data_IF_873882010420
#
_entry.id   IF_873882010420
#
_cell.length_a   1.000
_cell.length_b   1.000
_cell.length_c   1.000
_cell.angle_alpha   90.00
_cell.angle_beta   90.00
_cell.angle_gamma   90.00
#
_symmetry.space_group_name_H-M   'P 1'
#
loop_
_entity.id
_entity.type
_entity.pdbx_description
1 polymer ?
#
# COMPACT_ATOMS: atom_id res chain seq x y z
N UNK A 1 34.53 38.62 38.39
CA UNK A 1 34.12 37.64 39.24
C UNK A 1 32.73 37.16 38.28
N UNK A 2 33.54 35.91 37.68
CA UNK A 2 32.92 35.15 37.08
C UNK A 2 33.34 33.46 36.65
N UNK A 3 33.24 32.49 37.59
CA UNK A 3 34.14 31.66 37.41
C UNK A 3 32.79 30.33 36.50
N UNK A 4 33.53 30.43 35.59
CA UNK A 4 32.66 29.22 34.58
C UNK A 4 33.54 27.63 35.06
N UNK A 5 33.19 26.93 35.69
CA UNK A 5 33.68 25.59 35.92
C UNK A 5 33.34 24.56 34.87
N UNK A 6 34.43 24.89 34.58
CA UNK A 6 35.03 23.02 33.24
C UNK A 6 34.05 22.07 34.04
N UNK A 7 33.03 21.44 33.02
CA UNK A 7 32.41 20.13 33.37
C UNK A 7 33.70 18.70 32.92
N UNK A 8 34.51 18.44 34.05
CA UNK A 8 35.31 17.33 33.36
C UNK A 8 34.66 16.03 33.22
N UNK A 9 34.06 15.76 32.20
CA UNK A 9 33.19 13.92 32.07
C UNK A 9 34.17 12.91 31.64
N UNK A 10 34.75 12.44 32.99
CA UNK A 10 35.51 11.68 33.04
C UNK A 10 34.88 10.15 32.71
N UNK A 11 35.01 9.75 30.73
CA UNK A 11 34.36 8.81 30.58
C UNK A 11 35.37 7.49 30.98
N UNK A 12 34.34 6.20 31.23
CA UNK A 12 34.92 5.07 31.83
C UNK A 12 35.69 4.57 30.80
N UNK A 13 36.61 3.56 30.40
CA UNK A 13 37.53 3.44 29.46
C UNK A 13 36.44 2.07 28.61
N UNK A 14 35.29 0.86 29.52
CA UNK A 14 34.18 0.41 28.71
C UNK A 14 33.71 1.39 28.51
N UNK A 15 33.17 2.51 28.41
CA UNK A 15 32.33 3.54 27.71
C UNK A 15 32.73 3.43 26.37
N UNK A 16 34.17 4.12 26.71
CA UNK A 16 35.21 4.69 25.34
C UNK A 16 35.04 3.24 24.41
N UNK A 17 35.29 2.10 24.86
CA UNK A 17 35.04 0.95 23.82
C UNK A 17 33.64 0.43 23.10
N UNK A 18 32.64 0.92 24.15
CA UNK A 18 30.96 1.04 23.36
C UNK A 18 30.69 1.87 22.29
N UNK A 19 31.33 2.90 22.63
CA UNK A 19 31.35 4.30 21.31
C UNK A 19 32.17 4.01 20.58
N UNK A 20 33.65 3.74 20.33
CA UNK A 20 34.20 2.90 19.13
C UNK A 20 33.52 1.62 18.76
N UNK A 21 33.01 0.86 19.38
CA UNK A 21 32.31 -0.24 18.91
C UNK A 21 31.18 0.36 18.24
N UNK A 22 30.20 0.99 18.43
CA UNK A 22 29.22 1.69 17.57
C UNK A 22 29.44 2.55 16.63
N UNK A 23 30.44 3.52 16.93
CA UNK A 23 30.84 4.71 15.41
C UNK A 23 31.57 3.47 14.54
N UNK A 24 32.43 1.93 14.99
CA UNK A 24 32.75 1.31 13.91
C UNK A 24 31.53 0.71 13.30
N UNK A 25 30.60 0.22 13.85
CA UNK A 25 29.59 -0.31 13.11
C UNK A 25 28.65 0.46 12.50
N UNK A 26 28.15 1.86 13.10
CA UNK A 26 27.81 2.65 11.80
C UNK A 26 28.59 2.78 10.68
N UNK A 27 30.12 2.99 11.08
CA UNK A 27 31.12 3.42 9.59
C UNK A 27 30.90 2.05 8.52
N UNK A 28 30.84 0.83 9.07
CA UNK A 28 30.64 -0.42 8.68
C UNK A 28 29.07 -0.44 7.76
N UNK A 29 28.26 -0.15 8.50
CA UNK A 29 26.72 0.12 8.38
C UNK A 29 26.86 1.16 6.61
N UNK A 30 27.06 2.58 7.03
CA UNK A 30 27.57 3.21 6.50
C UNK A 30 28.63 2.73 4.84
N UNK A 31 29.49 2.13 5.27
CA UNK A 31 30.16 1.64 4.15
C UNK A 31 30.09 0.50 3.30
N UNK A 32 28.99 -0.56 4.28
CA UNK A 32 28.13 -1.39 3.33
C UNK A 32 27.33 -1.01 2.83
N UNK A 33 26.75 0.29 2.70
CA UNK A 33 26.17 0.65 1.85
C UNK A 33 27.03 0.98 0.51
N UNK A 34 27.78 0.21 0.28
CA UNK A 34 28.63 -0.13 -1.20
C UNK A 34 26.92 0.07 -2.02
N UNK A 35 26.50 1.28 -2.24
CA UNK A 35 26.23 1.39 -3.82
C UNK A 35 26.95 0.54 -4.61
N UNK A 36 26.68 -0.99 -5.19
CA UNK A 36 26.37 -1.31 -6.79
C UNK A 36 25.98 0.21 -7.28
N UNK A 37 26.69 1.42 -7.06
CA UNK A 37 26.48 2.11 -8.49
C UNK A 37 27.28 1.78 -9.51
N UNK A 38 26.99 1.25 -10.47
CA UNK A 38 27.43 1.10 -12.08
C UNK A 38 27.07 3.03 -12.27
N UNK A 39 28.38 3.38 -12.29
CA UNK A 39 28.70 4.26 -13.26
C UNK A 39 28.46 4.02 -14.56
N UNK A 40 27.28 4.09 -15.21
CA UNK A 40 26.56 4.55 -16.61
C UNK A 40 26.82 5.82 -16.13
N UNK A 41 27.25 6.55 -16.86
CA UNK A 41 27.17 8.06 -16.95
C UNK A 41 25.60 8.63 -16.96
N UNK A 42 25.04 8.56 -15.88
CA UNK A 42 23.62 9.16 -15.69
C UNK A 42 23.66 10.72 -16.60
N UNK A 43 23.09 11.25 -18.05
CA UNK A 43 22.24 12.05 -18.50
C UNK A 43 21.95 12.73 -17.46
N UNK A 44 22.48 13.56 -16.91
CA UNK A 44 21.47 14.77 -16.21
C UNK A 44 20.56 15.65 -17.35
N UNK A 45 19.36 15.96 -17.31
CA UNK A 45 18.51 17.05 -18.55
C UNK A 45 17.78 17.53 -17.41
N UNK A 46 17.85 18.89 -17.61
CA UNK A 46 17.32 19.89 -16.99
C UNK A 46 16.01 20.71 -17.68
N UNK A 47 16.35 20.26 -18.96
CA UNK A 47 14.76 20.44 -20.59
C UNK A 47 14.27 19.89 -20.61
N UNK A 48 12.49 20.14 -20.57
CA UNK A 48 11.46 18.82 -20.38
C UNK A 48 11.91 17.90 -22.00
N UNK A 49 11.90 16.75 -21.97
CA UNK A 49 11.91 16.00 -23.26
C UNK A 49 10.38 15.92 -23.80
N UNK A 50 10.51 16.34 -25.01
CA UNK A 50 8.79 16.04 -25.70
C UNK A 50 9.58 14.87 -26.49
N UNK A 51 8.13 13.92 -27.01
CA UNK A 51 8.15 13.30 -27.41
C UNK A 51 7.22 12.99 -28.47
N UNK A 52 7.31 13.25 -29.77
CA UNK A 52 6.02 13.37 -30.85
C UNK A 52 6.49 12.53 -31.82
N UNK A 53 7.14 11.88 -32.25
CA UNK A 53 8.03 11.05 -32.67
C UNK A 53 7.65 9.09 -32.66
N UNK A 54 6.62 8.45 -33.67
CA UNK A 54 6.75 6.75 -33.26
C UNK A 54 7.97 6.31 -33.30
N UNK A 55 7.91 5.02 -31.95
CA UNK A 55 9.27 3.99 -32.43
C UNK A 55 10.43 4.79 -31.71
N UNK A 56 10.07 5.41 -30.57
CA UNK A 56 10.84 6.22 -29.88
C UNK A 56 11.83 5.29 -28.80
N UNK A 57 12.49 5.24 -28.72
CA UNK A 57 13.51 4.72 -26.96
C UNK A 57 14.04 5.92 -26.40
N UNK A 58 13.83 5.93 -25.14
CA UNK A 58 14.95 7.04 -24.11
C UNK A 58 14.95 5.88 -23.20
N UNK A 59 16.45 5.79 -22.45
CA UNK A 59 17.05 5.14 -21.74
C UNK A 59 17.84 5.94 -21.07
N UNK A 60 18.34 5.06 -19.92
CA UNK A 60 19.56 5.79 -18.70
C UNK A 60 19.68 7.66 -18.54
N UNK A 61 18.11 8.31 -18.08
CA UNK A 61 18.28 9.59 -18.29
C UNK A 61 18.02 9.88 -16.53
N UNK A 62 18.46 10.49 -16.14
CA UNK A 62 18.07 11.25 -14.44
C UNK A 62 18.20 12.67 -14.64
N UNK A 63 16.54 13.60 -14.56
CA UNK A 63 15.76 14.43 -14.61
C UNK A 63 15.92 15.24 -13.32
N UNK A 64 16.44 16.12 -12.93
CA UNK A 64 16.32 17.14 -11.88
C UNK A 64 15.52 18.49 -12.58
N UNK A 65 14.20 18.37 -12.02
CA UNK A 65 13.11 19.41 -12.77
C UNK A 65 12.47 20.24 -11.94
N UNK A 66 12.78 21.64 -12.02
CA UNK A 66 12.63 22.85 -11.78
C UNK A 66 11.60 23.78 -12.23
N UNK A 67 10.99 22.99 -13.71
CA UNK A 67 10.39 24.57 -14.67
C UNK A 67 8.85 23.72 -13.99
N UNK A 68 8.00 24.43 -14.95
CA UNK A 68 6.59 24.34 -14.70
C UNK A 68 5.87 23.22 -15.56
N UNK A 69 6.20 22.87 -17.09
CA UNK A 69 5.63 21.59 -17.65
C UNK A 69 6.05 20.66 -17.50
N UNK A 70 5.80 18.93 -17.91
CA UNK A 70 6.01 18.14 -17.29
C UNK A 70 7.83 17.53 -17.79
N UNK A 71 8.50 16.84 -17.20
CA UNK A 71 9.71 16.77 -17.34
C UNK A 71 9.97 15.93 -18.80
N UNK A 72 8.67 14.58 -18.96
CA UNK A 72 8.87 13.82 -20.20
C UNK A 72 7.34 14.22 -20.41
N UNK A 73 7.12 14.63 -21.90
CA UNK A 73 5.76 14.41 -22.51
C UNK A 73 6.21 13.64 -23.70
N UNK A 74 5.16 12.72 -24.11
CA UNK A 74 4.60 11.80 -25.15
C UNK A 74 3.47 12.19 -25.47
N UNK A 75 3.10 12.87 -27.16
CA UNK A 75 2.45 13.21 -27.36
C UNK A 75 1.75 12.63 -29.07
N UNK A 76 0.75 12.01 -29.24
CA UNK A 76 0.17 11.76 -30.40
C UNK A 76 1.69 10.70 -31.16
N UNK A 77 1.70 9.78 -30.42
CA UNK A 77 2.85 8.87 -30.22
C UNK A 77 2.49 7.48 -30.50
N UNK A 78 2.88 6.14 -31.07
CA UNK A 78 3.24 4.97 -31.10
C UNK A 78 4.43 4.65 -30.71
N UNK A 79 4.51 3.32 -30.32
CA UNK A 79 5.85 2.38 -29.99
C UNK A 79 7.05 3.11 -28.96
N UNK A 80 6.61 3.67 -28.02
CA UNK A 80 7.54 4.55 -27.39
C UNK A 80 7.87 3.70 -26.31
N UNK A 81 9.70 3.77 -25.63
CA UNK A 81 10.01 3.11 -24.63
C UNK A 81 10.50 3.83 -24.19
N UNK A 82 10.36 3.79 -22.57
CA UNK A 82 11.09 4.98 -21.37
C UNK A 82 12.00 3.78 -20.29
N UNK A 83 13.44 3.32 -20.51
CA UNK A 83 13.91 2.57 -19.51
C UNK A 83 14.97 3.47 -18.58
N UNK A 84 14.67 2.78 -17.40
CA UNK A 84 15.59 3.20 -16.56
C UNK A 84 15.54 4.88 -16.46
N UNK A 85 14.49 5.51 -16.27
CA UNK A 85 14.54 6.84 -16.27
C UNK A 85 14.32 7.28 -14.69
N UNK A 86 14.90 8.08 -13.91
CA UNK A 86 14.88 8.86 -13.05
C UNK A 86 14.40 10.22 -13.16
N UNK A 87 13.33 10.58 -12.03
CA UNK A 87 12.43 11.91 -11.81
C UNK A 87 12.53 12.34 -10.03
N UNK A 88 13.47 13.59 -10.68
CA UNK A 88 12.59 14.47 -9.40
C UNK A 88 12.50 16.01 -9.69
N UNK A 89 11.18 16.50 -9.15
CA UNK A 89 10.56 17.23 -9.71
C UNK A 89 10.37 18.32 -8.11
N UNK A 90 9.14 19.29 -9.02
CA UNK A 90 9.32 20.13 -7.57
C UNK A 90 7.73 20.54 -7.43
N UNK A 91 7.11 19.37 -7.35
CA UNK A 91 5.37 19.57 -7.35
C UNK A 91 4.37 20.21 -7.78
N UNK A 92 5.00 20.53 -9.20
CA UNK A 92 3.92 21.68 -9.81
C UNK A 92 3.59 20.97 -10.94
N UNK A 93 4.50 20.12 -11.86
CA UNK A 93 3.84 19.00 -13.17
C UNK A 93 3.70 17.80 -12.96
N UNK A 94 3.03 17.36 -13.87
CA UNK A 94 3.58 16.06 -14.12
C UNK A 94 4.52 15.40 -14.14
N UNK A 95 5.13 14.04 -13.82
CA UNK A 95 7.07 13.75 -13.70
C UNK A 95 6.64 12.60 -15.57
N UNK A 96 5.86 12.42 -15.65
CA UNK A 96 5.87 11.50 -17.21
C UNK A 96 4.22 12.04 -17.54
N UNK A 97 4.44 12.64 -18.27
CA UNK A 97 2.91 12.74 -19.22
C UNK A 97 2.74 12.04 -20.18
N UNK A 98 1.20 11.28 -20.43
CA UNK A 98 1.37 10.36 -21.81
C UNK A 98 -0.06 11.01 -22.25
N UNK A 99 0.28 11.54 -23.46
CA UNK A 99 -1.56 11.63 -24.24
C UNK A 99 -1.46 11.40 -25.61
N UNK A 100 -2.87 10.86 -25.95
CA UNK A 100 -2.95 10.42 -27.29
C UNK A 100 -2.49 9.65 -27.93
N UNK A 101 -1.92 8.54 -27.23
CA UNK A 101 -0.65 7.69 -27.35
C UNK A 101 -1.05 6.15 -27.46
N UNK A 102 -0.30 5.57 -27.77
CA UNK A 102 -0.34 3.67 -28.06
C UNK A 102 1.02 3.11 -28.19
N UNK A 103 0.85 1.75 -27.67
CA UNK A 103 2.17 0.62 -27.67
C UNK A 103 2.96 1.48 -26.87
N UNK A 104 2.80 2.05 -25.42
CA UNK A 104 3.79 2.63 -24.09
C UNK A 104 4.40 1.40 -23.62
N UNK A 105 5.61 1.53 -23.25
CA UNK A 105 6.18 0.56 -22.55
C UNK A 105 7.44 1.60 -21.60
N UNK A 106 6.71 0.86 -20.22
CA UNK A 106 8.01 2.02 -18.90
C UNK A 106 8.36 0.59 -18.29
N UNK A 107 9.83 1.15 -18.35
CA UNK A 107 10.31 0.07 -17.47
C UNK A 107 11.46 0.18 -16.12
N UNK A 108 11.21 0.41 -14.98
CA UNK A 108 12.53 0.67 -14.46
C UNK A 108 12.30 2.50 -14.42
N UNK A 109 11.49 2.76 -13.44
CA UNK A 109 11.58 4.10 -13.87
C UNK A 109 11.20 5.10 -12.14
N UNK A 110 11.88 5.27 -11.73
CA UNK A 110 12.22 6.19 -10.39
C UNK A 110 11.09 7.38 -10.15
N UNK A 111 10.10 8.40 -10.28
CA UNK A 111 9.20 9.44 -9.89
C UNK A 111 9.32 9.91 -8.87
N UNK A 112 9.64 11.29 -8.32
CA UNK A 112 9.01 11.81 -7.16
C UNK A 112 8.89 13.13 -6.96
N UNK A 113 8.14 13.68 -6.20
CA UNK A 113 7.99 15.15 -5.85
C UNK A 113 7.42 14.84 -7.19
N UNK A 114 6.03 15.16 -8.23
CA UNK A 114 5.91 15.45 -9.10
C UNK A 114 4.46 15.59 -8.44
N UNK A 115 3.95 16.47 -9.82
CA UNK A 115 2.14 16.17 -9.08
C UNK A 115 1.66 15.41 -9.47
N UNK A 116 1.58 14.42 -10.53
CA UNK A 116 1.33 13.52 -10.77
C UNK A 116 2.64 12.05 -11.11
N UNK A 117 2.77 10.96 -10.57
CA UNK A 117 4.11 10.14 -11.17
C UNK A 117 4.09 10.03 -12.21
N UNK A 118 3.04 9.09 -12.79
CA UNK A 118 3.14 8.70 -14.50
C UNK A 118 1.39 9.26 -14.44
N UNK A 119 1.15 10.05 -15.71
CA UNK A 119 -0.24 10.93 -15.88
C UNK A 119 -0.07 9.81 -17.59
N UNK A 120 -1.56 9.53 -17.53
CA UNK A 120 -1.97 8.70 -18.97
C UNK A 120 -3.17 9.29 -18.87
N UNK A 121 -3.40 9.93 -20.14
CA UNK A 121 -4.83 10.42 -21.30
C UNK A 121 -4.90 9.88 -22.69
N UNK A 122 -6.14 8.91 -22.58
CA UNK A 122 -6.04 8.59 -24.23
C UNK A 122 -5.00 7.97 -24.38
N UNK A 123 -4.55 6.53 -24.08
CA UNK A 123 -3.51 5.58 -24.21
C UNK A 123 -4.25 4.43 -24.32
N UNK A 124 -3.81 3.39 -25.72
CA UNK A 124 -4.07 2.24 -25.68
C UNK A 124 -3.18 1.37 -26.04
N UNK A 125 -3.56 0.35 -25.15
CA UNK A 125 -1.80 -0.42 -25.24
C UNK A 125 -1.15 0.04 -24.08
N UNK A 126 -0.19 0.35 -22.80
CA UNK A 126 0.32 0.50 -21.98
C UNK A 126 1.28 -0.79 -21.17
N UNK A 127 2.29 -0.97 -21.29
CA UNK A 127 2.90 -2.40 -20.36
C UNK A 127 3.99 -1.25 -19.53
N UNK A 128 3.38 -1.10 -17.91
CA UNK A 128 4.61 -0.77 -17.05
C UNK A 128 5.24 -1.52 -15.99
N UNK A 129 6.11 -1.17 -16.04
CA UNK A 129 7.00 -2.47 -15.09
C UNK A 129 8.07 -2.20 -13.92
N UNK A 130 8.09 -2.16 -12.80
CA UNK A 130 9.20 -1.69 -11.84
C UNK A 130 8.93 -0.21 -11.69
N UNK A 131 7.67 0.56 -11.66
CA UNK A 131 7.22 1.89 -11.67
C UNK A 131 7.76 1.76 -10.03
N UNK A 132 8.99 2.86 -9.17
CA UNK A 132 8.84 3.34 -8.29
C UNK A 132 8.53 5.00 -8.55
N UNK A 133 7.03 5.01 -7.70
CA UNK A 133 6.19 6.55 -7.15
C UNK A 133 6.22 6.66 -5.99
N UNK A 134 6.28 8.49 -5.90
CA UNK A 134 6.68 8.35 -3.71
C UNK A 134 6.80 9.67 -4.13
N UNK A 135 6.16 10.39 -3.07
CA UNK A 135 6.09 11.92 -2.78
C UNK A 135 4.83 12.51 -3.85
N UNK A 136 3.89 12.04 -4.41
CA UNK A 136 3.53 12.63 -5.20
C UNK A 136 1.90 13.07 -4.73
N UNK A 137 1.21 13.66 -5.76
CA UNK A 137 -0.26 13.96 -5.52
C UNK A 137 -0.83 12.80 -5.87
N UNK A 138 -0.51 12.25 -6.85
CA UNK A 138 -1.06 11.11 -7.78
C UNK A 138 -0.30 9.88 -8.12
N UNK A 139 0.41 8.90 -7.40
CA UNK A 139 1.43 7.85 -7.96
C UNK A 139 1.63 7.35 -9.18
N UNK A 140 0.60 7.37 -9.67
CA UNK A 140 0.37 6.54 -11.37
C UNK A 140 -1.11 6.67 -11.18
N UNK A 141 -1.64 7.78 -12.33
CA UNK A 141 -2.88 8.63 -12.94
C UNK A 141 -3.52 8.03 -14.01
N UNK A 142 -4.25 6.99 -14.26
CA UNK A 142 -5.18 6.41 -15.58
C UNK A 142 -6.01 7.27 -15.51
N UNK A 143 -6.35 7.52 -17.14
CA UNK A 143 -7.54 8.53 -17.48
C UNK A 143 -7.54 8.28 -18.70
N UNK A 144 -8.83 7.59 -19.38
CA UNK A 144 -8.96 7.26 -20.99
C UNK A 144 -8.27 5.86 -21.16
N UNK A 145 -7.82 5.06 -19.89
CA UNK A 145 -6.60 3.53 -20.49
C UNK A 145 -7.34 2.59 -21.30
N UNK A 146 -6.99 2.28 -22.47
CA UNK A 146 -7.65 0.91 -22.81
C UNK A 146 -6.52 -0.14 -23.28
N UNK A 147 -6.87 -1.27 -22.52
CA UNK A 147 -5.48 -1.94 -22.37
C UNK A 147 -4.23 -1.93 -21.75
N UNK A 148 -3.89 -2.39 -20.41
CA UNK A 148 -2.80 -1.52 -19.81
C UNK A 148 -2.93 -2.59 -18.64
N UNK A 149 -1.02 -2.72 -18.49
CA UNK A 149 -0.59 -3.52 -17.41
C UNK A 149 0.03 -2.68 -16.46
N UNK A 150 -0.03 -2.78 -15.23
CA UNK A 150 1.31 -2.31 -14.10
C UNK A 150 1.36 -3.15 -13.52
N UNK A 151 2.64 -3.75 -13.45
CA UNK A 151 3.34 -5.06 -12.82
C UNK A 151 4.79 -4.07 -11.62
N UNK A 152 4.73 -5.31 -10.78
CA UNK A 152 5.70 -5.44 -9.62
C UNK A 152 6.36 -3.49 -9.27
N UNK A 153 5.53 -3.43 -9.54
CA UNK A 153 5.66 -1.49 -9.05
C UNK A 153 5.78 -1.55 -7.67
N UNK A 154 6.09 0.35 -6.61
CA UNK A 154 6.02 0.20 -5.97
C UNK A 154 5.49 1.81 -5.57
N UNK A 155 4.43 1.95 -4.99
CA UNK A 155 3.55 2.92 -5.04
C UNK A 155 3.66 3.73 -3.56
N UNK A 156 4.05 4.75 -3.18
CA UNK A 156 4.32 4.91 -1.68
C UNK A 156 4.32 6.28 -1.31
N UNK A 157 3.41 6.82 0.04
CA UNK A 157 3.90 8.11 0.29
C UNK A 157 3.08 9.40 -0.42
N UNK A 158 1.73 8.55 -1.37
CA UNK A 158 1.12 9.56 -2.72
C UNK A 158 0.18 10.01 -1.84
N UNK A 159 -0.55 11.05 -2.52
CA UNK A 159 -2.27 11.76 -1.88
C UNK A 159 -3.35 10.05 -2.33
N UNK A 160 -2.99 10.36 -3.26
CA UNK A 160 -3.82 8.83 -3.99
C UNK A 160 -2.27 7.86 -4.51
N UNK A 161 -2.30 6.80 -3.92
CA UNK A 161 -1.59 5.52 -4.40
C UNK A 161 -1.52 5.74 -6.16
N UNK A 162 -2.86 4.85 -6.70
CA UNK A 162 -3.40 4.64 -7.84
C UNK A 162 -4.58 5.13 -7.63
N UNK A 163 -4.59 6.16 -9.15
CA UNK A 163 -5.74 7.09 -9.55
C UNK A 163 -6.64 6.36 -11.15
N UNK A 164 -7.39 5.67 -10.86
CA UNK A 164 -8.21 4.69 -11.92
C UNK A 164 -9.56 5.11 -12.84
N UNK A 165 -9.71 5.89 -13.41
CA UNK A 165 -10.54 6.66 -14.17
C UNK A 165 -11.00 6.55 -15.52
N UNK A 166 -12.38 5.60 -16.00
CA UNK A 166 -12.99 5.94 -17.36
C UNK A 166 -12.15 4.85 -18.45
N UNK A 167 -11.19 3.67 -17.74
CA UNK A 167 -10.52 2.88 -18.24
C UNK A 167 -10.83 1.58 -18.33
N UNK A 168 -10.60 1.01 -19.73
CA UNK A 168 -11.20 -0.57 -19.34
C UNK A 168 -9.62 -1.52 -20.08
N UNK A 169 -10.15 -2.98 -19.45
CA UNK A 169 -9.10 -4.11 -20.10
C UNK A 169 -8.15 -3.70 -19.39
N UNK A 170 -7.66 -3.24 -17.59
CA UNK A 170 -6.29 -3.11 -17.12
C UNK A 170 -5.98 -4.29 -16.21
N UNK A 171 -4.83 -4.90 -16.10
CA UNK A 171 -4.66 -5.29 -15.02
C UNK A 171 -3.48 -4.92 -14.09
N UNK A 172 -3.53 -5.09 -12.95
CA UNK A 172 -3.01 -4.63 -11.92
C UNK A 172 -2.07 -5.80 -10.73
N UNK A 173 -1.45 -5.98 -10.95
CA UNK A 173 -0.69 -7.20 -10.31
C UNK A 173 1.01 -7.36 -9.78
N UNK A 174 0.81 -7.58 -8.72
CA UNK A 174 2.37 -7.87 -8.21
C UNK A 174 2.59 -6.79 -7.53
N UNK A 175 1.91 -5.74 -7.20
CA UNK A 175 2.35 -4.35 -7.04
C UNK A 175 2.32 -4.01 -5.03
N UNK A 176 3.20 -3.05 -4.96
CA UNK A 176 2.70 -2.39 -3.48
C UNK A 176 2.46 -1.15 -3.49
N UNK A 177 1.48 -1.51 -2.52
CA UNK A 177 0.99 0.18 -2.63
C UNK A 177 0.95 0.50 -0.50
N UNK A 178 1.83 1.37 -0.36
CA UNK A 178 2.46 1.30 0.84
C UNK A 178 2.30 2.63 1.62
N UNK A 179 1.51 3.04 2.47
CA UNK A 179 1.82 4.47 3.40
C UNK A 179 0.88 5.54 3.01
N UNK A 180 -0.24 5.38 2.36
CA UNK A 180 -1.15 6.33 2.14
C UNK A 180 -1.95 6.79 3.27
N UNK A 181 -1.15 7.90 3.81
CA UNK A 181 -1.42 8.14 5.59
C UNK A 181 -2.26 9.10 5.19
N UNK A 182 -2.16 10.26 4.84
CA UNK A 182 -3.19 11.16 5.40
C UNK A 182 -4.71 11.18 5.24
N UNK A 183 -4.64 12.09 6.09
CA UNK A 183 -6.22 12.06 5.76
C UNK A 183 -7.38 12.18 4.45
N UNK A 184 -8.27 11.11 4.48
CA UNK A 184 -9.10 10.58 3.22
C UNK A 184 -8.06 10.47 1.76
N UNK A 185 -7.22 10.28 2.32
CA UNK A 185 -6.09 9.16 0.93
C UNK A 185 -6.62 7.95 0.73
N UNK A 186 -5.96 7.60 -0.78
CA UNK A 186 -6.55 6.19 -0.88
C UNK A 186 -4.81 5.12 -1.59
N UNK A 187 -4.52 4.42 -1.12
CA UNK A 187 -3.76 3.46 -1.86
C UNK A 187 -3.96 3.37 -3.34
N UNK A 188 -5.38 2.36 -3.81
CA UNK A 188 -6.12 2.85 -4.68
C UNK A 188 -7.18 2.76 -5.40
N UNK A 189 -7.64 4.09 -5.94
CA UNK A 189 -9.28 4.53 -6.06
C UNK A 189 -9.41 3.51 -7.72
N UNK A 190 -10.58 2.78 -7.66
CA UNK A 190 -10.88 2.91 -9.13
C UNK A 190 -12.42 3.08 -9.36
N UNK A 191 -12.67 4.06 -10.50
CA UNK A 191 -13.23 4.77 -11.01
C UNK A 191 -14.13 4.60 -12.38
N UNK A 192 -15.61 4.02 -12.26
CA UNK A 192 -16.35 4.02 -13.86
C UNK A 192 -15.52 3.61 -14.75
N UNK A 193 -15.11 2.20 -14.74
CA UNK A 193 -14.22 1.47 -15.12
C UNK A 193 -14.62 0.09 -15.81
N UNK A 194 -13.97 -0.44 -16.64
CA UNK A 194 -14.97 -1.93 -17.53
C UNK A 194 -13.47 -2.86 -17.26
N UNK A 195 -14.19 -4.29 -16.47
CA UNK A 195 -12.93 -5.42 -16.68
C UNK A 195 -11.11 -4.70 -16.31
N UNK A 196 -11.41 -4.72 -15.18
CA UNK A 196 -9.91 -4.59 -14.21
C UNK A 196 -9.84 -6.09 -13.66
N UNK A 197 -8.63 -6.05 -13.58
CA UNK A 197 -7.98 -7.04 -12.69
C UNK A 197 -7.37 -6.84 -11.79
N UNK A 198 -7.71 -6.61 -10.32
CA UNK A 198 -6.64 -6.15 -9.15
C UNK A 198 -6.05 -7.43 -8.60
N UNK A 199 -5.12 -7.98 -8.85
CA UNK A 199 -4.53 -9.17 -8.36
C UNK A 199 -3.13 -9.49 -8.37
N UNK A 200 -3.04 -10.35 -7.07
CA UNK A 200 -1.43 -10.50 -6.20
C UNK A 200 -0.88 -9.01 -5.57
N UNK A 201 -1.54 -8.11 -5.48
CA UNK A 201 -1.12 -7.11 -4.91
C UNK A 201 -1.21 -7.01 -3.29
N UNK A 202 0.10 -6.12 -2.65
CA UNK A 202 -0.09 -6.07 -1.28
C UNK A 202 -0.09 -4.58 -0.97
N UNK A 203 -1.63 -4.53 -0.19
CA UNK A 203 -1.66 -3.01 0.55
C UNK A 203 -1.28 -2.81 1.49
N UNK A 204 -0.77 -1.75 2.19
CA UNK A 204 -0.05 -2.20 3.44
C UNK A 204 -0.14 -0.43 4.24
N UNK A 205 -0.45 -0.60 5.24
CA UNK A 205 -0.74 0.52 6.16
C UNK A 205 -1.11 1.76 5.33
N UNK A 206 -2.16 1.73 4.41
CA UNK A 206 -2.83 2.60 3.79
C UNK A 206 -4.13 3.38 4.49
N UNK A 207 -4.80 4.61 4.94
CA UNK A 207 -5.82 5.24 5.21
C UNK A 207 -7.10 4.31 4.56
N UNK A 208 -7.26 3.97 3.61
CA UNK A 208 -8.35 3.65 2.40
C UNK A 208 -7.34 2.38 1.64
N UNK A 209 -7.04 1.34 1.64
CA UNK A 209 -6.62 0.61 0.74
C UNK A 209 -6.89 0.33 -0.24
N UNK A 210 -8.03 0.32 -0.87
CA UNK A 210 -8.98 0.06 -1.91
C UNK A 210 -10.23 0.64 -2.16
N UNK A 211 -10.36 1.59 -2.95
CA UNK A 211 -11.24 2.41 -3.09
C UNK A 211 -12.30 2.15 -4.74
N UNK A 212 -13.49 1.28 -4.42
CA UNK A 212 -14.25 0.88 -5.39
C UNK A 212 -15.72 1.30 -5.86
N UNK A 213 -15.43 2.11 -7.13
CA UNK A 213 -16.66 3.08 -7.71
C UNK A 213 -17.04 2.86 -9.10
N UNK A 214 -18.83 2.18 -9.24
CA UNK A 214 -18.97 2.53 -10.12
C UNK A 214 -18.51 1.12 -11.65
N UNK A 215 -18.16 0.15 -11.30
CA UNK A 215 -17.11 -1.01 -11.62
C UNK A 215 -17.62 -1.84 -12.03
N UNK A 216 -17.88 -2.23 -13.27
CA UNK A 216 -18.11 -3.19 -14.09
C UNK A 216 -17.27 -4.28 -14.52
N UNK A 217 -17.82 -6.16 -13.98
CA UNK A 217 -17.18 -6.98 -14.82
C UNK A 217 -15.16 -7.09 -14.56
N UNK A 218 -15.02 -6.99 -13.37
CA UNK A 218 -13.70 -6.17 -12.90
C UNK A 218 -13.90 -7.53 -11.77
N UNK A 219 -12.62 -7.74 -11.00
CA UNK A 219 -12.11 -8.88 -10.20
C UNK A 219 -11.34 -8.04 -9.13
N UNK A 220 -11.43 -8.54 -7.84
CA UNK A 220 -10.60 -8.51 -6.71
C UNK A 220 -9.36 -9.65 -6.18
N UNK A 221 -8.80 -10.27 -6.79
CA UNK A 221 -8.58 -11.67 -6.11
C UNK A 221 -7.10 -11.70 -5.81
N UNK A 222 -7.05 -12.23 -4.90
CA UNK A 222 -5.53 -13.18 -4.02
C UNK A 222 -4.57 -11.41 -3.25
N UNK A 223 -5.38 -10.89 -3.37
CA UNK A 223 -4.37 -9.85 -3.04
C UNK A 223 -4.12 -9.61 -1.31
N UNK A 224 -3.07 -8.99 -0.75
CA UNK A 224 -2.92 -8.85 0.91
C UNK A 224 -3.55 -7.86 1.26
N UNK A 225 -4.22 -7.42 2.21
CA UNK A 225 -4.41 -6.15 3.04
C UNK A 225 -4.00 -5.85 4.43
N UNK A 226 -2.98 -5.55 4.58
CA UNK A 226 -2.38 -5.66 5.86
C UNK A 226 -2.51 -4.28 6.63
N UNK A 227 -2.49 -4.05 7.87
CA UNK A 227 -2.49 -2.85 8.59
C UNK A 227 -3.13 -1.52 7.90
N UNK A 228 -3.78 -1.66 7.20
CA UNK A 228 -5.04 -0.61 6.84
C UNK A 228 -5.82 -0.22 7.76
N UNK A 229 -6.30 1.30 7.67
CA UNK A 229 -7.25 1.83 8.40
C UNK A 229 -8.49 1.20 8.11
N UNK A 230 -8.87 1.30 6.65
CA UNK A 230 -9.97 0.58 5.85
C UNK A 230 -9.23 -0.42 5.12
N UNK A 231 -9.90 -1.63 4.81
CA UNK A 231 -9.13 -2.53 3.59
C UNK A 231 -9.88 -2.16 2.22
N UNK A 232 -11.76 -2.10 2.26
CA UNK A 232 -12.25 -2.22 0.58
C UNK A 232 -13.17 -1.24 0.75
N UNK A 233 -13.18 -0.43 0.46
CA UNK A 233 -14.39 0.62 0.11
C UNK A 233 -15.12 0.34 -1.61
N UNK A 234 -16.59 0.03 -1.11
CA UNK A 234 -17.17 -0.22 -2.28
C UNK A 234 -18.69 0.88 -2.53
N UNK A 235 -18.74 1.04 -3.84
CA UNK A 235 -19.73 1.91 -4.38
C UNK A 235 -20.66 1.64 -5.16
N UNK A 236 -21.37 1.30 -5.73
CA UNK A 236 -22.28 1.10 -6.91
C UNK A 236 -22.03 0.23 -7.89
N UNK A 237 -21.11 -0.94 -6.92
CA UNK A 237 -20.10 -1.97 -8.02
C UNK A 237 -20.36 -3.27 -7.38
N UNK A 238 -20.98 -4.12 -8.35
CA UNK A 238 -21.15 -5.55 -8.33
C UNK A 238 -19.98 -6.57 -8.79
N UNK A 239 -19.25 -6.81 -7.89
CA UNK A 239 -17.74 -7.01 -8.66
C UNK A 239 -17.11 -8.41 -7.79
N UNK A 240 -16.71 -9.48 -7.66
CA UNK A 240 -16.46 -10.56 -6.84
C UNK A 240 -15.36 -10.30 -6.32
N UNK A 241 -14.78 -10.25 -5.19
CA UNK A 241 -13.51 -10.44 -4.07
C UNK A 241 -13.25 -11.99 -3.47
N UNK A 242 -12.72 -11.83 -3.86
CA UNK A 242 -12.54 -13.73 -3.47
C UNK A 242 -10.49 -13.91 -3.16
N UNK A 243 -10.60 -14.80 -2.58
CA UNK A 243 -9.12 -15.31 -2.25
C UNK A 243 -8.44 -14.47 -1.60
N UNK A 244 -8.65 -13.19 -1.32
CA UNK A 244 -8.10 -12.00 -0.51
C UNK A 244 -7.41 -12.27 1.03
N UNK A 245 -6.04 -11.84 1.31
CA UNK A 245 -5.97 -11.85 3.07
C UNK A 245 -5.85 -10.74 3.37
N UNK A 246 -6.69 -11.01 4.50
CA UNK A 246 -6.92 -9.53 5.24
C UNK A 246 -6.63 -9.47 6.66
N UNK A 247 -5.26 -9.02 6.74
CA UNK A 247 -4.86 -9.05 8.30
C UNK A 247 -4.18 -7.61 8.96
N UNK A 248 -4.47 -7.76 10.88
CA UNK A 248 -4.70 -6.46 11.43
C UNK A 248 -5.00 -5.23 10.39
N UNK A 249 -5.94 -5.45 9.78
CA UNK A 249 -6.89 -3.85 9.64
C UNK A 249 -7.74 -3.54 10.17
N UNK A 250 -8.07 -2.67 10.36
CA UNK A 250 -9.69 -1.85 11.16
C UNK A 250 -10.60 -2.13 11.26
N UNK A 251 -10.87 -1.58 9.71
CA UNK A 251 -12.31 -2.13 8.88
C UNK A 251 -11.92 -3.26 7.29
N UNK A 252 -12.64 -4.15 7.53
CA UNK A 252 -12.21 -5.41 6.00
C UNK A 252 -12.72 -4.14 4.85
N UNK A 253 -14.12 -3.97 5.21
CA UNK A 253 -14.88 -3.69 4.39
C UNK A 253 -16.03 -2.58 4.24
N UNK A 254 -16.41 -1.24 3.55
CA UNK A 254 -17.54 -0.16 3.83
C UNK A 254 -17.86 -0.31 2.67
N UNK A 255 -19.48 -0.32 2.37
CA UNK A 255 -20.21 -1.06 1.12
C UNK A 255 -21.63 0.29 1.30
N UNK A 256 -21.87 0.64 0.15
CA UNK A 256 -23.05 1.26 -0.19
C UNK A 256 -24.49 0.54 -0.73
N UNK A 257 -24.73 -0.97 -1.05
CA UNK A 257 -25.66 -1.40 -1.09
C UNK A 257 -25.70 -3.08 -1.08
N UNK A 258 -26.75 -4.07 -1.07
CA UNK A 258 -26.91 -5.23 -1.17
C UNK A 258 -26.19 -6.01 -2.00
N UNK A 259 -25.80 -7.14 -2.12
CA UNK A 259 -24.95 -8.07 -2.75
C UNK A 259 -23.34 -7.91 -3.47
N UNK A 260 -22.53 -7.96 -2.38
CA UNK A 260 -21.20 -8.30 -2.99
C UNK A 260 -20.54 -10.24 -2.94
N UNK A 261 -20.03 -10.31 -4.08
CA UNK A 261 -19.43 -12.00 -3.28
C UNK A 261 -18.13 -11.91 -3.21
N UNK A 262 -18.44 -11.52 -1.52
CA UNK A 262 -17.30 -12.22 -0.55
C UNK A 262 -16.69 -13.68 -0.86
N UNK A 263 -16.47 -14.24 -0.98
CA UNK A 263 -15.50 -15.93 -0.97
C UNK A 263 -14.60 -16.16 -0.75
N UNK A 264 -14.06 -17.63 0.10
CA UNK A 264 -13.01 -17.64 0.08
C UNK A 264 -11.46 -16.59 0.84
N UNK A 265 -12.05 -15.67 1.17
CA UNK A 265 -10.69 -14.79 1.69
C UNK A 265 -10.57 -15.05 3.10
N UNK A 266 -9.54 -14.55 3.56
CA UNK A 266 -8.96 -15.28 4.79
C UNK A 266 -8.62 -14.27 5.43
N UNK A 267 -8.87 -14.27 6.80
CA UNK A 267 -8.96 -13.11 7.65
C UNK A 267 -8.25 -13.73 8.86
N UNK A 268 -7.87 -12.59 9.85
CA UNK A 268 -7.01 -12.59 11.08
C UNK A 268 -8.09 -12.78 12.42
N UNK A 269 -9.33 -13.08 12.13
CA UNK A 269 -10.36 -12.88 13.39
C UNK A 269 -10.54 -14.64 13.96
N UNK A 270 -10.46 -14.24 15.41
CA UNK A 270 -10.12 -15.34 15.90
C UNK A 270 -11.91 -16.22 16.45
N UNK A 271 -12.96 -15.20 15.69
CA UNK A 271 -14.25 -15.68 15.96
C UNK A 271 -14.87 -16.86 14.75
N UNK A 272 -13.81 -16.70 13.64
CA UNK A 272 -14.14 -17.72 12.26
C UNK A 272 -14.20 -19.53 13.32
N UNK A 273 -14.64 -19.98 13.18
CA UNK A 273 -14.84 -21.36 13.94
C UNK A 273 -14.83 -22.43 12.90
N UNK A 274 -14.04 -23.45 12.83
CA UNK A 274 -13.28 -24.29 12.15
C UNK A 274 -13.75 -25.73 12.73
N UNK A 275 -14.81 -26.38 12.87
CA UNK A 275 -15.26 -27.25 13.59
C UNK A 275 -14.64 -28.67 13.27
N UNK A 276 -14.69 -29.00 11.56
CA UNK A 276 -14.21 -29.84 11.04
C UNK A 276 -13.16 -30.23 10.38
N UNK A 277 -12.25 -29.31 10.52
CA UNK A 277 -11.08 -29.36 10.20
C UNK A 277 -10.68 -28.64 8.48
N UNK A 278 -11.37 -28.49 7.85
CA UNK A 278 -11.15 -28.50 6.29
C UNK A 278 -10.60 -27.11 5.77
N UNK A 279 -10.03 -25.65 6.67
CA UNK A 279 -9.73 -24.91 6.38
C UNK A 279 -10.62 -23.56 6.26
N UNK A 280 -11.83 -23.86 6.45
CA UNK A 280 -12.70 -22.80 6.10
C UNK A 280 -13.38 -22.59 7.69
N UNK A 281 -14.49 -22.03 7.39
CA UNK A 281 -15.12 -21.58 8.59
C UNK A 281 -16.70 -22.18 8.24
N UNK A 282 -17.19 -22.60 9.49
CA UNK A 282 -18.66 -23.44 9.31
C UNK A 282 -19.66 -22.25 9.43
N UNK A 283 -19.20 -20.71 9.71
CA UNK A 283 -20.03 -19.78 9.60
C UNK A 283 -19.83 -18.42 8.69
N UNK A 284 -20.90 -17.96 8.33
CA UNK A 284 -20.49 -16.63 7.30
C UNK A 284 -20.03 -15.76 8.24
N UNK A 285 -18.06 -15.31 7.78
CA UNK A 285 -18.13 -14.04 8.24
C UNK A 285 -18.69 -12.68 8.08
N UNK A 286 -19.80 -12.26 8.85
CA UNK A 286 -19.93 -10.71 8.91
C UNK A 286 -19.00 -9.44 8.99
N UNK A 287 -19.59 -8.59 8.28
CA UNK A 287 -18.87 -7.28 8.52
C UNK A 287 -20.13 -6.38 8.95
N UNK A 288 -19.46 -5.56 10.26
CA UNK A 288 -20.51 -4.04 10.47
C UNK A 288 -20.64 -3.27 9.35
N UNK A 289 -21.90 -2.56 8.79
CA UNK A 289 -21.16 -1.25 8.34
C UNK A 289 -22.38 -0.24 8.63
N UNK A 290 -22.67 -0.30 9.56
CA UNK A 290 -23.73 1.10 10.24
C UNK A 290 -23.33 2.18 9.97
N UNK A 291 -21.77 2.00 10.18
CA UNK A 291 -20.85 3.41 10.14
C UNK A 291 -20.54 3.95 8.82
N UNK A 292 -20.27 2.99 7.69
CA UNK A 292 -20.32 3.12 6.30
C UNK A 292 -21.46 3.55 6.13
N UNK A 293 -22.97 2.92 6.14
CA UNK A 293 -23.96 4.07 5.71
C UNK A 293 -24.39 5.09 6.60
N UNK A 294 -23.65 5.19 7.26
CA UNK A 294 -24.30 6.49 7.54
C UNK A 294 -22.90 7.55 6.78
N UNK A 295 -21.92 7.49 6.54
CA UNK A 295 -21.29 8.38 5.88
C UNK A 295 -21.46 8.17 4.48
N UNK A 296 -22.20 7.08 4.14
CA UNK A 296 -22.87 7.37 2.74
C UNK A 296 -23.63 8.42 2.45
N UNK A 297 -24.61 8.10 3.21
CA UNK A 297 -25.71 9.23 3.82
C UNK A 297 -25.64 10.78 3.77
N UNK A 298 -24.40 10.75 4.84
CA UNK A 298 -23.97 11.90 5.74
C UNK A 298 -22.68 12.28 4.97
N UNK A 299 -22.35 12.74 3.83
CA UNK A 299 -20.86 13.23 3.20
C UNK A 299 -20.19 13.85 4.56
N UNK A 300 -20.49 14.59 5.39
CA UNK A 300 -19.94 15.99 6.33
C UNK A 300 -19.24 14.55 7.70
N UNK A 301 -20.12 13.24 7.89
CA UNK A 301 -19.18 12.25 8.76
C UNK A 301 -17.80 11.88 8.08
N UNK A 302 -17.79 12.01 6.98
CA UNK A 302 -16.55 12.04 6.16
C UNK A 302 -15.21 12.81 6.64
N UNK A 303 -16.09 13.89 7.58
CA UNK A 303 -14.58 14.88 7.99
C UNK A 303 -14.42 13.72 9.45
N UNK A 304 -14.86 13.04 10.26
CA UNK A 304 -14.72 12.46 11.12
C UNK A 304 -13.83 10.80 11.08
N UNK A 305 -13.51 10.24 9.59
CA UNK A 305 -13.03 9.61 8.87
C UNK A 305 -11.68 9.33 9.39
N UNK A 306 -11.82 8.05 9.94
CA UNK A 306 -9.77 7.88 10.26
C UNK A 306 -9.75 8.50 11.97
N UNK A 307 -10.72 9.36 12.61
CA UNK A 307 -10.45 10.06 13.74
C UNK A 307 -10.55 8.87 14.97
N UNK A 308 -10.48 9.50 16.02
CA UNK A 308 -10.70 8.59 17.40
C UNK A 308 -11.94 7.93 17.65
N UNK A 309 -12.85 8.91 17.00
CA UNK A 309 -14.27 9.05 17.36
C UNK A 309 -14.96 7.64 16.38
N UNK A 310 -14.32 7.64 15.14
CA UNK A 310 -14.64 6.63 13.78
C UNK A 310 -14.02 5.27 14.37
N UNK A 311 -12.74 5.10 14.62
CA UNK A 311 -12.14 3.58 15.19
C UNK A 311 -13.21 3.28 16.70
N UNK A 312 -13.36 4.10 16.94
CA UNK A 312 -14.69 3.76 18.72
C UNK A 312 -15.91 3.11 17.88
N UNK A 313 -16.01 3.71 17.02
CA UNK A 313 -17.82 3.39 16.60
C UNK A 313 -17.82 2.02 15.65
N UNK A 314 -16.93 1.76 14.80
CA UNK A 314 -16.24 0.53 14.39
C UNK A 314 -15.68 -0.67 15.59
N UNK A 315 -15.23 -0.59 16.42
CA UNK A 315 -14.88 -0.98 17.65
C UNK A 315 -16.11 -1.31 18.63
N UNK A 316 -17.09 -0.90 18.06
CA UNK A 316 -18.25 -0.46 19.18
C UNK A 316 -18.98 -1.46 18.51
N UNK A 317 -19.25 -1.69 17.28
CA UNK A 317 -19.68 -2.36 15.80
C UNK A 317 -19.66 -3.58 16.32
N UNK A 318 -18.58 -3.92 15.88
CA UNK A 318 -17.49 -5.11 15.27
C UNK A 318 -17.71 -5.87 16.98
N UNK A 319 -18.28 -5.10 17.98
CA UNK A 319 -18.80 -6.03 19.19
C UNK A 319 -20.23 -6.36 19.48
N UNK A 320 -21.19 -5.52 18.58
CA UNK A 320 -22.45 -5.32 18.58
C UNK A 320 -22.86 -6.45 17.94
N UNK A 321 -23.73 -7.78 18.37
CA UNK A 321 -24.00 -9.04 18.22
C UNK A 321 -25.21 -8.84 17.32
N UNK A 322 -26.01 -7.59 17.17
CA UNK A 322 -27.09 -7.37 17.29
C UNK A 322 -27.64 -7.29 15.57
N UNK A 323 -26.62 -7.40 14.43
CA UNK A 323 -27.15 -6.93 13.41
C UNK A 323 -27.48 -8.26 12.42
N UNK A 324 -28.58 -8.80 12.37
CA UNK A 324 -28.59 -9.98 11.37
C UNK A 324 -28.74 -9.55 9.68
N UNK A 325 -28.46 -8.27 9.50
CA UNK A 325 -28.67 -7.76 8.27
C UNK A 325 -27.37 -7.34 7.92
N UNK A 326 -25.90 -7.56 7.27
CA UNK A 326 -24.79 -7.58 7.26
C UNK A 326 -24.16 -8.23 6.03
N UNK A 327 -23.20 -7.53 5.53
CA UNK A 327 -22.14 -8.05 4.18
C UNK A 327 -21.48 -9.44 4.91
N UNK A 328 -21.58 -10.59 3.88
CA UNK A 328 -21.07 -12.10 4.55
C UNK A 328 -20.08 -12.73 3.29
N UNK A 329 -18.83 -12.62 4.03
CA UNK A 329 -18.01 -13.69 3.08
C UNK A 329 -19.02 -15.22 3.43
N UNK A 330 -18.91 -16.10 2.62
CA UNK A 330 -20.11 -17.47 2.69
C UNK A 330 -19.01 -18.31 3.19
N UNK A 331 -18.06 -18.28 2.68
CA UNK A 331 -16.32 -19.37 3.08
C UNK A 331 -15.19 -18.57 3.31
N UNK A 332 -15.52 -17.85 4.73
CA UNK A 332 -14.23 -17.67 4.67
C UNK A 332 -13.10 -18.44 5.00
N UNK A 333 -11.92 -18.17 5.40
CA UNK A 333 -10.83 -19.15 5.87
C UNK A 333 -10.12 -18.84 7.16
N UNK A 334 -9.56 -19.28 7.86
CA UNK A 334 -8.92 -18.71 9.12
C UNK A 334 -7.41 -18.33 8.38
N UNK A 335 -6.88 -17.12 8.86
CA UNK A 335 -4.92 -17.21 9.06
C UNK A 335 -4.55 -17.79 10.35
N UNK A 336 -4.41 -18.49 9.85
CA UNK A 336 -3.28 -19.53 10.49
C UNK A 336 -2.35 -18.30 11.34
N UNK A 337 -2.63 -18.07 12.15
CA UNK A 337 -1.10 -17.59 13.31
C UNK A 337 -0.60 -18.40 14.04
N UNK A 338 0.37 -18.49 13.73
CA UNK A 338 2.18 -19.87 14.05
C UNK A 338 2.21 -18.67 15.40
N UNK A 339 1.62 -18.80 16.50
CA UNK A 339 1.78 -18.74 17.58
C UNK A 339 2.26 -19.53 18.64
N UNK A 340 3.80 -19.14 18.27
CA UNK A 340 5.03 -19.90 18.80
C UNK A 340 5.03 -19.33 20.58
N UNK A 341 4.02 -20.14 21.13
CA UNK A 341 3.68 -19.98 22.76
C UNK A 341 5.19 -21.17 23.28
N UNK A 342 5.70 -20.14 23.32
CA UNK A 342 7.08 -20.45 24.25
C UNK A 342 6.77 -21.00 25.61
N UNK A 343 5.90 -22.12 25.13
CA UNK A 343 5.62 -23.26 26.48
C UNK A 343 6.70 -23.59 27.44
N UNK A 344 8.25 -23.67 27.40
CA UNK A 344 9.11 -23.79 27.63
C UNK A 344 9.50 -22.54 29.06
N UNK A 345 8.90 -21.67 28.79
CA UNK A 345 8.91 -20.50 29.66
C UNK A 345 7.82 -20.92 31.50
N UNK A 346 6.65 -20.98 30.80
CA UNK A 346 5.88 -21.50 31.89
C UNK A 346 6.35 -22.48 32.96
N UNK A 347 6.92 -23.63 31.83
CA UNK A 347 7.38 -25.22 32.60
C UNK A 347 7.87 -24.77 33.42
N UNK A 348 9.32 -24.26 33.17
CA UNK A 348 10.37 -23.64 34.28
C UNK A 348 10.19 -23.20 34.89
N UNK A 349 9.16 -22.19 34.96
CA UNK A 349 8.61 -21.55 36.06
C UNK A 349 8.01 -22.18 37.35
N UNK A 350 6.74 -23.09 36.77
CA UNK A 350 6.49 -24.25 37.03
C UNK A 350 7.44 -24.92 38.47
N UNK A 351 8.14 -25.88 37.28
CA UNK A 351 9.29 -26.53 38.51
C UNK A 351 10.39 -25.67 39.11
N UNK A 352 10.45 -24.44 39.24
CA UNK A 352 11.14 -23.90 40.05
C UNK A 352 10.03 -23.58 41.27
N UNK A 353 9.19 -23.32 40.94
CA UNK A 353 8.30 -23.06 42.52
C UNK A 353 7.99 -24.31 43.15
N UNK A 354 7.31 -25.65 42.32
CA UNK A 354 7.81 -27.05 42.67
C UNK A 354 8.86 -27.15 44.00
N UNK A 355 9.94 -26.92 43.10
CA UNK A 355 11.33 -27.58 43.95
C UNK A 355 11.56 -25.96 45.03
N UNK A 356 11.62 -24.95 45.15
CA UNK A 356 11.44 -24.11 45.90
C UNK A 356 9.89 -24.41 47.14
N UNK A 357 8.97 -25.02 46.88
CA UNK A 357 7.73 -25.47 47.69
C UNK A 357 8.40 -26.52 48.50
N UNK A 358 8.96 -27.40 48.14
CA UNK A 358 9.42 -29.05 48.26
C UNK A 358 10.84 -28.11 49.39
N UNK A 359 12.17 -27.56 48.86
CA UNK A 359 12.80 -27.01 50.27
C UNK A 359 12.37 -26.38 51.46
N UNK A 360 11.43 -25.50 51.32
CA UNK A 360 10.49 -24.76 51.97
C UNK A 360 9.93 -25.80 53.24
N UNK A 361 9.58 -26.84 52.92
CA UNK A 361 9.63 -28.00 53.77
C UNK A 361 10.10 -29.05 54.20
N UNK A 362 11.24 -28.55 54.02
CA UNK A 362 12.49 -29.29 54.56
C UNK A 362 13.48 -28.58 55.82
N UNK A 363 12.47 -27.40 55.86
CA UNK A 363 12.90 -26.94 57.25
C UNK A 363 12.02 -26.73 58.34
#
# INVERSE_FOLDING_TARGET
>A
MKVTKVMNITVNRTTKGQIIFICLFLAIILCHMDAHANVHSEKIVTEPIHITKDHTTIKDVTIRYSGSAPPITISNSRDVTLKNIKIIGNGKANGIHIENSSQIKLDNIDISHTKDGVYLEHVERVNMRNISSRNNRYGIHFMYVNHGELERSVVRNNVTGIMLMVSDNIKITHNKIVDQQVLNTTGMTLYKSTDIHVKNNQFIQNSTALSVQEMTKSHITKNDFERNLNSIEIYQSDIPIQDNRFSNNISIANIDEQQHQFRNNMYDDPSIMDLDGDGIGDTPKRFSNLLGEAMVKDTTLNFFQNGPLHILLQWIEDKSITLESGYQDTSPQMLSRNIQLNIWLPILLCSLAIILLTLRRIR
#
